data_IF_882646072830
#
_entry.id   IF_882646072830
#
_cell.length_a   1.000
_cell.length_b   1.000
_cell.length_c   1.000
_cell.angle_alpha   90.00
_cell.angle_beta   90.00
_cell.angle_gamma   90.00
#
_symmetry.space_group_name_H-M   'P 1'
#
loop_
_entity.id
_entity.type
_entity.pdbx_description
1 polymer ?
#
# COMPACT_ATOMS: atom_id res chain seq x y z
N UNK A 1 18.19 -1.90 -18.53
CA UNK A 1 16.90 -2.17 -18.90
C UNK A 1 15.94 -1.34 -18.23
N UNK A 2 15.32 -0.56 -18.69
CA UNK A 2 14.04 0.72 -17.39
C UNK A 2 12.87 -0.63 -17.25
N UNK A 3 12.93 -1.13 -16.18
CA UNK A 3 11.45 -2.10 -15.98
C UNK A 3 10.24 -1.02 -15.79
N UNK A 4 9.69 -2.04 -16.75
CA UNK A 4 8.09 -1.36 -16.76
C UNK A 4 7.27 -1.67 -15.83
N UNK A 5 7.06 -1.32 -14.67
CA UNK A 5 5.84 -2.01 -13.79
C UNK A 5 4.61 -1.65 -14.90
N UNK A 6 3.73 -2.80 -14.68
CA UNK A 6 2.26 -2.67 -15.10
C UNK A 6 1.87 -1.87 -14.82
N UNK A 7 0.26 -1.10 -16.10
CA UNK A 7 0.03 0.03 -15.41
C UNK A 7 -0.54 0.20 -14.40
N UNK A 8 -1.54 -1.23 -14.00
CA UNK A 8 -2.55 -1.47 -12.81
C UNK A 8 -1.92 -1.65 -11.85
N UNK A 9 -1.04 -2.22 -11.17
CA UNK A 9 -0.35 -2.30 -10.17
C UNK A 9 0.10 -0.76 -9.87
N UNK A 10 0.67 0.59 -10.42
CA UNK A 10 0.70 1.91 -10.00
C UNK A 10 -0.31 2.56 -9.87
N UNK A 11 -1.83 1.96 -9.95
CA UNK A 11 -3.01 2.53 -10.26
C UNK A 11 -3.54 1.54 -8.90
N UNK A 12 -3.16 0.70 -8.41
CA UNK A 12 -3.18 0.05 -6.94
C UNK A 12 -2.51 0.82 -5.66
N UNK A 13 -1.24 1.35 -5.96
CA UNK A 13 -0.41 1.98 -5.10
C UNK A 13 -0.91 3.25 -5.09
N UNK A 14 -1.83 4.23 -6.24
CA UNK A 14 -2.00 5.15 -6.22
C UNK A 14 -3.01 5.26 -5.28
N UNK A 15 -3.84 3.74 -4.89
CA UNK A 15 -5.18 3.83 -4.28
C UNK A 15 -4.88 3.66 -3.01
N UNK A 16 -3.98 2.85 -2.53
CA UNK A 16 -3.26 2.85 -1.66
C UNK A 16 -2.52 3.89 -0.61
N UNK A 17 -2.24 4.93 -1.49
CA UNK A 17 -1.40 5.76 -0.72
C UNK A 17 -2.60 6.89 -0.69
N UNK A 18 -3.52 6.72 -1.40
CA UNK A 18 -4.90 7.78 -0.87
C UNK A 18 -5.68 7.64 0.18
N UNK A 19 -5.73 5.89 0.30
CA UNK A 19 -6.41 5.50 1.59
C UNK A 19 -5.91 6.10 2.64
N UNK A 20 -4.71 5.40 2.78
CA UNK A 20 -3.30 6.20 3.82
C UNK A 20 -3.32 7.23 4.20
N UNK A 21 -3.88 8.06 3.18
CA UNK A 21 -3.57 9.48 3.51
C UNK A 21 -4.74 9.74 4.12
N UNK A 22 -6.08 9.76 3.81
CA UNK A 22 -7.24 9.73 4.40
C UNK A 22 -7.20 8.98 5.68
N UNK A 23 -7.22 7.68 5.88
CA UNK A 23 -6.83 7.51 7.40
C UNK A 23 -6.75 8.41 8.27
N UNK A 24 -5.11 8.97 7.93
CA UNK A 24 -4.13 9.75 8.52
C UNK A 24 -4.59 10.99 8.77
N UNK A 25 -5.41 11.92 7.82
CA UNK A 25 -6.25 13.06 8.25
C UNK A 25 -7.65 12.79 9.30
N UNK A 26 -7.84 11.39 8.68
CA UNK A 26 -9.34 11.46 10.07
C UNK A 26 -8.80 11.60 11.10
N UNK A 27 -7.84 10.96 11.25
CA UNK A 27 -7.00 10.40 12.66
C UNK A 27 -6.73 11.55 13.20
N UNK A 28 -6.13 12.52 12.42
CA UNK A 28 -5.57 13.63 12.77
C UNK A 28 -6.73 15.05 13.25
N UNK A 29 -8.02 14.98 12.53
CA UNK A 29 -8.94 15.59 12.78
C UNK A 29 -9.49 15.22 14.11
N UNK A 30 -9.99 13.19 14.28
CA UNK A 30 -10.75 13.15 15.28
C UNK A 30 -9.67 13.60 16.73
N UNK A 31 -8.41 13.91 16.70
CA UNK A 31 -7.32 14.08 17.54
C UNK A 31 -7.72 15.22 18.40
N UNK A 32 -8.13 16.50 17.54
CA UNK A 32 -8.07 17.90 18.09
C UNK A 32 -9.58 18.02 18.81
N UNK A 33 -10.31 17.06 18.43
CA UNK A 33 -11.80 17.63 19.24
C UNK A 33 -11.53 16.60 20.64
N UNK A 34 -10.83 15.47 20.90
CA UNK A 34 -10.00 14.84 22.01
C UNK A 34 -8.81 15.58 23.38
N UNK A 35 -9.48 15.28 24.57
CA UNK A 35 -8.47 15.61 25.75
C UNK A 35 -7.62 14.89 25.29
N UNK A 36 -6.47 15.83 26.38
CA UNK A 36 -5.26 15.33 26.17
C UNK A 36 -5.02 13.27 26.99
N UNK A 37 -4.42 13.57 26.40
CA UNK A 37 -4.27 11.57 27.06
C UNK A 37 -5.34 10.76 26.19
N UNK A 38 -6.16 10.69 25.48
CA UNK A 38 -6.42 9.99 25.03
C UNK A 38 -6.26 9.85 23.62
N UNK A 39 -6.18 8.12 23.03
CA UNK A 39 -5.97 7.64 21.66
C UNK A 39 -7.12 7.60 20.84
N UNK A 40 -7.58 8.11 19.94
CA UNK A 40 -8.62 8.54 18.81
C UNK A 40 -8.77 6.80 18.18
N UNK A 41 -7.48 6.09 18.55
CA UNK A 41 -7.54 4.52 17.54
C UNK A 41 -8.68 3.80 17.31
N UNK A 42 -9.50 3.68 18.33
CA UNK A 42 -10.06 2.77 18.56
C UNK A 42 -11.68 3.12 17.47
N UNK A 43 -12.04 4.37 17.26
CA UNK A 43 -13.26 4.71 16.44
C UNK A 43 -12.42 4.55 14.60
N UNK A 44 -11.23 4.52 14.57
CA UNK A 44 -10.78 4.31 13.12
C UNK A 44 -9.76 3.69 12.77
N UNK A 45 -9.29 2.34 13.85
CA UNK A 45 -8.40 1.44 13.80
C UNK A 45 -8.92 0.42 11.73
N UNK A 46 -10.39 0.55 11.25
CA UNK A 46 -10.56 -0.08 10.07
C UNK A 46 -10.27 0.48 9.27
N UNK A 47 -10.25 1.72 8.68
CA UNK A 47 -9.25 2.44 7.91
C UNK A 47 -7.79 2.42 8.07
N UNK A 48 -7.60 2.66 9.26
CA UNK A 48 -5.65 2.99 9.36
C UNK A 48 -5.40 1.16 9.15
N UNK A 49 -5.97 0.37 9.20
CA UNK A 49 -5.92 -1.11 9.28
C UNK A 49 -5.70 -1.78 7.39
N UNK A 50 -7.04 -1.28 6.92
CA UNK A 50 -7.27 -1.14 5.50
C UNK A 50 -6.19 -0.53 4.53
N UNK A 51 -5.99 0.62 5.09
CA UNK A 51 -4.33 1.25 4.34
C UNK A 51 -3.54 0.94 4.32
N UNK A 52 -3.03 0.47 5.64
CA UNK A 52 -1.40 -0.19 6.02
C UNK A 52 -1.76 -1.73 5.00
N UNK A 53 -3.00 -2.73 4.95
CA UNK A 53 -2.76 -3.49 4.49
C UNK A 53 -3.10 -3.46 2.91
N UNK A 54 -3.68 -2.73 2.23
CA UNK A 54 -3.10 -2.15 0.83
C UNK A 54 -1.78 -1.88 0.51
N UNK A 55 -0.96 -1.31 1.64
CA UNK A 55 0.07 -0.93 1.16
C UNK A 55 1.06 -1.95 1.13
N UNK A 56 0.95 -2.89 2.25
CA UNK A 56 2.17 -4.27 2.89
C UNK A 56 1.60 -5.10 1.14
N UNK A 57 0.21 -5.49 0.48
CA UNK A 57 -0.18 -6.27 -0.23
C UNK A 57 0.49 -5.42 -1.30
N UNK A 58 0.43 -4.58 -1.96
CA UNK A 58 1.20 -3.95 -3.21
C UNK A 58 2.21 -4.51 -2.96
N UNK A 59 3.33 -4.20 -1.72
CA UNK A 59 4.76 -4.41 -1.46
C UNK A 59 5.38 -6.04 -1.99
N UNK A 60 4.32 -6.75 -1.30
CA UNK A 60 4.24 -8.32 -1.83
C UNK A 60 3.78 -8.64 -3.57
N UNK A 61 2.86 -8.46 -3.65
CA UNK A 61 2.68 -8.06 -5.63
C UNK A 61 3.84 -7.49 -6.06
N UNK A 62 4.39 -6.63 -6.21
CA UNK A 62 5.81 -6.05 -6.81
C UNK A 62 6.69 -6.87 -6.47
N UNK A 63 7.10 -7.61 -5.37
CA UNK A 63 7.96 -7.99 -5.09
C UNK A 63 7.68 -9.76 -6.13
N UNK A 64 6.84 -10.23 -6.08
CA UNK A 64 6.00 -11.40 -6.78
C UNK A 64 6.31 -11.44 -8.32
N UNK A 65 5.81 -9.93 -8.36
CA UNK A 65 5.44 -9.31 -9.73
C UNK A 65 7.50 -9.89 -10.74
N UNK A 66 8.43 -8.99 -9.62
CA UNK A 66 9.53 -8.73 -9.91
C UNK A 66 10.32 -10.14 -10.34
N UNK A 67 9.62 -11.25 -8.78
CA UNK A 67 10.69 -12.18 -9.19
C UNK A 67 10.54 -13.81 -10.47
N UNK A 68 8.86 -13.25 -10.74
CA UNK A 68 8.26 -14.40 -11.61
C UNK A 68 8.55 -13.55 -13.13
N UNK A 69 9.03 -12.02 -13.35
CA UNK A 69 9.26 -11.70 -14.49
C UNK A 69 10.89 -12.12 -14.74
N UNK A 70 11.54 -11.95 -13.71
CA UNK A 70 12.96 -12.43 -13.81
C UNK A 70 13.24 -13.78 -14.06
N UNK A 71 12.29 -14.89 -13.31
CA UNK A 71 12.39 -16.52 -13.70
C UNK A 71 11.79 -16.57 -15.48
N UNK A 72 11.27 -15.89 -16.01
CA UNK A 72 10.76 -15.97 -17.12
C UNK A 72 11.88 -15.97 -18.09
N UNK A 73 12.53 -14.41 -18.09
CA UNK A 73 13.65 -14.35 -18.72
C UNK A 73 14.93 -14.73 -18.77
N UNK A 74 15.18 -15.43 -17.60
CA UNK A 74 16.39 -16.20 -16.96
C UNK A 74 15.81 -17.92 -17.89
N UNK A 75 14.77 -18.50 -18.50
CA UNK A 75 14.39 -19.62 -19.10
C UNK A 75 14.26 -19.18 -20.56
N UNK A 76 14.14 -18.46 -21.24
CA UNK A 76 14.23 -17.73 -22.65
C UNK A 76 15.50 -17.50 -22.88
N UNK A 77 16.21 -17.40 -22.24
CA UNK A 77 17.98 -16.95 -22.49
C UNK A 77 18.41 -18.29 -22.14
N UNK A 78 18.07 -19.32 -22.00
CA UNK A 78 18.13 -20.67 -21.72
C UNK A 78 17.95 -21.82 -23.19
N UNK A 79 16.94 -21.20 -24.25
CA UNK A 79 16.23 -21.95 -25.30
C UNK A 79 16.74 -21.57 -26.42
#
# INVERSE_FOLDING_TARGET
MKRKQPLWLNIYLIFGILISFYALLKSYLDRKDLPPNVCPIENNNNIIFLGISLLVSYIIIAVAYDYLYKKRNNKEDDL
#
